data_IF_899118903177
#
_entry.id   IF_899118903177
#
_cell.length_a   1.000
_cell.length_b   1.000
_cell.length_c   1.000
_cell.angle_alpha   90.00
_cell.angle_beta   90.00
_cell.angle_gamma   90.00
#
_symmetry.space_group_name_H-M   'P 1'
#
loop_
_entity.id
_entity.type
_entity.pdbx_description
1 polymer ?
#
# COMPACT_ATOMS: atom_id res chain seq x y z
N UNK A 1 6.45 -14.05 -18.01
CA UNK A 1 5.29 -13.18 -18.05
C UNK A 1 4.24 -13.03 -18.72
N UNK A 2 4.70 -12.73 -20.41
CA UNK A 2 3.47 -13.32 -21.00
C UNK A 2 2.69 -14.33 -21.30
N UNK A 3 3.02 -14.93 -21.57
CA UNK A 3 2.91 -16.49 -21.38
C UNK A 3 1.77 -16.81 -20.24
N UNK A 4 2.25 -16.45 -19.08
CA UNK A 4 1.27 -16.53 -17.97
C UNK A 4 0.20 -15.66 -17.66
N UNK A 5 0.41 -14.34 -18.23
CA UNK A 5 -1.20 -13.45 -18.29
C UNK A 5 -1.85 -13.92 -19.39
N UNK A 6 -1.64 -14.46 -20.55
CA UNK A 6 -2.42 -14.84 -21.93
C UNK A 6 -3.37 -16.56 -21.51
N UNK A 7 -2.66 -16.88 -20.27
CA UNK A 7 -3.16 -18.11 -19.47
C UNK A 7 -4.79 -17.33 -19.08
N UNK A 8 -4.38 -16.81 -18.34
CA UNK A 8 -5.36 -16.16 -17.08
C UNK A 8 -6.51 -15.40 -17.54
N UNK A 9 -6.18 -14.50 -18.79
CA UNK A 9 -6.80 -13.83 -19.09
C UNK A 9 -8.52 -13.53 -19.14
N UNK A 10 -8.26 -15.18 -20.09
CA UNK A 10 -9.88 -15.64 -20.25
C UNK A 10 -10.99 -15.76 -19.00
N UNK A 11 -10.38 -16.00 -17.86
CA UNK A 11 -10.50 -16.16 -17.06
C UNK A 11 -11.30 -15.29 -15.82
N UNK A 12 -9.89 -13.84 -16.15
CA UNK A 12 -10.67 -12.43 -15.81
C UNK A 12 -11.12 -11.23 -15.88
N UNK A 13 -11.38 -11.82 -17.45
CA UNK A 13 -12.11 -10.95 -18.47
C UNK A 13 -13.49 -10.54 -18.19
N UNK A 14 -14.18 -11.27 -17.05
CA UNK A 14 -15.68 -10.71 -16.40
C UNK A 14 -15.27 -9.72 -15.85
N UNK A 15 -14.20 -9.66 -15.22
CA UNK A 15 -13.94 -8.40 -13.90
C UNK A 15 -13.34 -7.68 -14.83
N UNK A 16 -13.45 -7.46 -15.98
CA UNK A 16 -13.05 -6.00 -16.05
C UNK A 16 -13.98 -4.98 -16.68
N UNK A 17 -13.48 -3.82 -16.56
CA UNK A 17 -13.82 -2.81 -16.62
C UNK A 17 -13.55 -2.41 -18.33
N UNK A 18 -14.48 -1.84 -18.99
CA UNK A 18 -14.44 -1.21 -20.36
C UNK A 18 -13.52 -0.06 -20.46
N UNK A 19 -12.63 0.13 -21.82
CA UNK A 19 -11.71 0.93 -22.54
C UNK A 19 -12.64 1.92 -22.61
N UNK A 20 -14.16 2.31 -23.28
CA UNK A 20 -15.21 2.86 -23.60
C UNK A 20 -15.33 4.71 -22.54
N UNK A 21 -15.38 3.89 -21.21
CA UNK A 21 -15.21 4.89 -20.17
C UNK A 21 -13.86 4.99 -19.64
N UNK A 22 -13.49 6.30 -20.33
CA UNK A 22 -12.22 6.95 -20.34
C UNK A 22 -11.86 7.45 -18.99
N UNK A 23 -12.19 6.92 -17.99
CA UNK A 23 -12.87 7.61 -16.60
C UNK A 23 -11.47 6.26 -15.76
N UNK A 24 -11.91 5.25 -16.20
CA UNK A 24 -10.91 4.04 -16.22
C UNK A 24 -9.45 4.33 -15.98
N UNK A 25 -8.97 4.94 -17.13
CA UNK A 25 -7.42 4.85 -17.37
C UNK A 25 -6.60 6.25 -17.76
N UNK A 26 -7.81 7.29 -17.50
CA UNK A 26 -7.32 8.76 -17.92
C UNK A 26 -6.80 9.29 -16.65
N UNK A 27 -5.18 9.98 -16.22
CA UNK A 27 -4.64 10.37 -15.28
C UNK A 27 -4.18 10.09 -14.64
N UNK A 28 -4.26 8.20 -15.01
CA UNK A 28 -3.63 7.40 -13.84
C UNK A 28 -1.88 7.00 -14.36
N UNK A 29 -1.05 6.97 -13.47
CA UNK A 29 0.07 6.97 -13.51
C UNK A 29 0.41 5.04 -13.84
N UNK A 30 0.39 5.02 -15.26
CA UNK A 30 0.21 3.23 -15.71
C UNK A 30 1.72 3.20 -15.54
N UNK A 31 2.46 1.89 -15.37
CA UNK A 31 3.62 1.80 -15.22
C UNK A 31 4.15 0.44 -15.33
N UNK A 32 5.28 -0.16 -16.21
CA UNK A 32 5.84 -1.15 -16.11
C UNK A 32 7.24 -1.10 -15.74
N UNK A 33 8.53 -1.95 -15.95
CA UNK A 33 9.53 -2.17 -15.37
C UNK A 33 10.32 -2.63 -17.45
N UNK A 34 10.83 -1.78 -17.92
CA UNK A 34 12.05 -2.29 -19.06
C UNK A 34 12.75 -3.13 -19.23
N UNK A 35 13.30 -3.51 -19.85
CA UNK A 35 14.38 -4.63 -19.99
C UNK A 35 15.25 -4.09 -19.29
N UNK A 36 15.92 -3.22 -19.15
CA UNK A 36 17.04 -2.19 -18.16
C UNK A 36 16.42 -2.31 -16.65
N UNK A 37 15.43 -2.64 -16.43
CA UNK A 37 14.60 -2.72 -15.18
C UNK A 37 14.22 -1.14 -14.86
N UNK A 38 14.45 -0.13 -15.68
CA UNK A 38 13.68 0.71 -15.51
C UNK A 38 11.83 1.42 -15.26
N UNK A 39 11.92 2.17 -14.40
CA UNK A 39 10.59 2.16 -13.90
C UNK A 39 10.28 3.35 -15.39
N UNK A 40 9.43 3.02 -16.28
CA UNK A 40 8.49 3.92 -17.32
C UNK A 40 6.82 3.93 -17.00
N UNK A 41 6.86 5.12 -16.95
CA UNK A 41 5.44 5.16 -16.62
C UNK A 41 4.68 6.38 -17.57
N UNK A 42 3.55 5.71 -17.81
CA UNK A 42 2.33 6.29 -19.05
C UNK A 42 0.92 6.90 -18.06
N UNK A 43 0.68 8.13 -18.47
CA UNK A 43 -0.37 9.00 -18.30
C UNK A 43 -1.02 9.53 -19.46
N UNK A 44 -1.94 8.89 -19.86
CA UNK A 44 -3.07 9.31 -20.67
C UNK A 44 -4.10 10.57 -20.31
N UNK A 45 -3.44 11.72 -21.02
CA UNK A 45 -4.16 12.92 -20.37
C UNK A 45 -4.98 13.19 -21.01
N UNK A 46 -6.66 13.80 -20.45
CA UNK A 46 -7.84 13.94 -21.07
C UNK A 46 -7.42 15.07 -22.64
N UNK A 47 -6.63 15.52 -22.89
CA UNK A 47 -6.46 16.31 -23.75
C UNK A 47 -5.80 15.33 -25.18
N UNK A 48 -6.24 14.32 -25.01
CA UNK A 48 -5.26 13.11 -25.83
C UNK A 48 -3.86 13.16 -25.88
N UNK A 49 -3.21 13.90 -25.01
CA UNK A 49 -2.13 13.74 -24.83
C UNK A 49 -1.60 12.23 -23.97
N UNK A 50 -0.10 11.88 -24.72
CA UNK A 50 0.18 10.87 -23.48
C UNK A 50 1.69 11.06 -23.20
N UNK A 51 1.66 11.21 -21.79
CA UNK A 51 2.91 11.34 -21.37
C UNK A 51 3.69 10.38 -20.82
N UNK A 52 5.08 10.07 -21.51
CA UNK A 52 6.13 8.84 -21.28
C UNK A 52 7.21 9.51 -20.03
N UNK A 53 7.35 9.47 -19.01
CA UNK A 53 8.05 9.42 -17.93
C UNK A 53 9.14 8.39 -17.86
N UNK A 54 10.89 8.35 -18.29
CA UNK A 54 11.57 7.32 -17.60
C UNK A 54 12.55 8.10 -17.21
N UNK A 55 12.76 7.73 -15.27
CA UNK A 55 13.99 8.17 -14.92
C UNK A 55 14.06 9.88 -14.92
N UNK A 56 12.55 10.78 -15.03
CA UNK A 56 12.09 11.78 -14.83
C UNK A 56 12.45 12.40 -16.36
N UNK A 57 13.12 11.71 -17.08
CA UNK A 57 12.85 12.19 -18.32
C UNK A 57 11.55 12.35 -19.02
N UNK A 58 11.03 13.44 -19.54
CA UNK A 58 8.92 12.82 -20.15
C UNK A 58 9.90 13.65 -21.46
N UNK A 59 8.84 12.76 -22.27
CA UNK A 59 8.33 12.52 -23.67
C UNK A 59 6.89 12.61 -24.07
N UNK A 60 6.29 13.06 -24.50
CA UNK A 60 5.23 13.68 -25.52
C UNK A 60 4.94 12.69 -26.19
N UNK A 61 4.05 12.17 -25.95
CA UNK A 61 2.68 11.25 -27.68
C UNK A 61 1.37 11.74 -27.31
N UNK A 62 0.29 10.97 -28.45
CA UNK A 62 -1.13 11.03 -28.45
C UNK A 62 -1.38 10.12 -28.53
N UNK A 63 -2.71 9.45 -27.66
CA UNK A 63 -3.76 8.67 -27.74
C UNK A 63 -5.30 9.01 -27.95
N UNK A 64 -5.85 8.08 -28.48
CA UNK A 64 -7.20 7.99 -28.80
C UNK A 64 -7.81 6.77 -28.86
N UNK A 65 -9.22 6.75 -27.94
CA UNK A 65 -10.11 5.72 -28.15
C UNK A 65 -10.90 5.98 -29.29
N UNK A 66 -11.08 4.80 -30.06
CA UNK A 66 -11.43 4.58 -31.38
C UNK A 66 -12.91 4.08 -30.74
N UNK A 67 -13.70 4.18 -30.58
CA UNK A 67 -15.17 3.43 -30.70
C UNK A 67 -15.79 2.35 -31.32
N UNK A 68 -15.51 2.61 -32.59
CA UNK A 68 -15.65 1.45 -34.01
C UNK A 68 -15.10 0.16 -33.53
N UNK A 69 -13.85 0.11 -33.20
CA UNK A 69 -13.01 -0.83 -33.17
C UNK A 69 -12.77 -1.39 -31.97
N UNK A 70 -13.18 -0.71 -30.67
CA UNK A 70 -12.89 -0.67 -29.58
C UNK A 70 -11.58 -0.29 -28.83
N UNK A 71 -10.68 0.32 -29.84
CA UNK A 71 -9.55 0.17 -29.66
C UNK A 71 -8.63 1.55 -29.13
N UNK A 72 -7.76 1.37 -28.55
CA UNK A 72 -6.72 2.35 -28.33
C UNK A 72 -5.44 2.84 -29.15
N UNK A 73 -5.85 3.70 -29.68
CA UNK A 73 -4.33 3.83 -30.96
C UNK A 73 -3.34 4.67 -29.97
N UNK A 74 -2.08 4.32 -29.71
CA UNK A 74 -1.43 5.14 -29.23
C UNK A 74 -0.26 5.07 -29.97
N UNK A 75 0.20 6.60 -30.18
CA UNK A 75 1.58 7.28 -31.06
C UNK A 75 2.58 7.58 -30.01
N UNK A 76 3.54 6.67 -29.96
CA UNK A 76 4.94 6.99 -29.68
C UNK A 76 6.02 7.29 -30.38
N UNK A 77 7.23 7.72 -29.79
CA UNK A 77 8.36 8.15 -30.56
C UNK A 77 8.24 7.21 -32.15
N UNK A 78 7.30 8.06 -32.79
CA UNK A 78 7.35 8.08 -34.31
C UNK A 78 6.54 6.46 -34.87
N UNK A 79 6.39 5.76 -33.76
CA UNK A 79 5.14 4.91 -34.00
C UNK A 79 4.01 5.12 -33.68
N UNK A 80 2.83 4.35 -34.38
CA UNK A 80 1.38 4.54 -34.20
C UNK A 80 1.28 2.73 -33.99
N UNK A 81 0.46 2.46 -32.93
CA UNK A 81 0.27 1.14 -32.42
C UNK A 81 -1.59 1.41 -32.00
N UNK A 82 -2.41 0.62 -32.45
CA UNK A 82 -3.57 0.22 -32.14
C UNK A 82 -3.49 -1.13 -31.10
N UNK A 83 -4.28 -0.97 -30.14
CA UNK A 83 -4.49 -2.01 -29.08
C UNK A 83 -5.67 -2.08 -28.80
N UNK A 84 -6.26 -3.29 -28.74
CA UNK A 84 -7.38 -3.98 -28.46
C UNK A 84 -7.67 -4.16 -26.57
N UNK A 85 -8.56 -4.57 -25.91
CA UNK A 85 -9.27 -4.36 -25.13
C UNK A 85 -8.46 -5.77 -24.64
N UNK A 86 -7.32 -5.98 -23.50
CA UNK A 86 -7.12 -7.38 -22.69
C UNK A 86 -8.05 -7.25 -21.34
N UNK A 87 -7.29 -6.64 -20.92
CA UNK A 87 -8.12 -6.43 -19.33
C UNK A 87 -7.94 -5.06 -18.70
N UNK A 88 -8.84 -4.54 -17.77
CA UNK A 88 -8.95 -3.36 -16.99
C UNK A 88 -9.03 -3.49 -15.58
N UNK A 89 -8.53 -3.36 -14.72
CA UNK A 89 -9.11 -2.58 -13.41
C UNK A 89 -8.36 -1.36 -12.91
N UNK A 90 -8.71 -1.41 -11.47
CA UNK A 90 -8.41 -0.47 -11.12
C UNK A 90 -6.20 -0.17 -10.92
N UNK A 91 -5.80 -0.87 -10.71
CA UNK A 91 -4.45 -1.71 -10.44
C UNK A 91 -3.72 -2.05 -11.72
N UNK A 92 -4.16 -2.84 -12.67
CA UNK A 92 -3.63 -3.33 -13.93
C UNK A 92 -4.66 -3.22 -15.32
N UNK A 93 -4.10 -2.73 -16.23
CA UNK A 93 -4.09 -2.19 -17.67
C UNK A 93 -3.50 -3.62 -18.56
N UNK A 94 -3.96 -4.11 -19.09
CA UNK A 94 -3.64 -5.32 -20.56
C UNK A 94 -4.17 -4.78 -21.76
N UNK A 95 -3.35 -4.55 -22.75
CA UNK A 95 -3.51 -3.89 -23.61
C UNK A 95 -3.29 -5.26 -24.44
N UNK A 96 -3.79 -6.03 -26.14
CA UNK A 96 -3.48 -6.69 -26.77
C UNK A 96 -3.24 -5.49 -28.02
N UNK A 97 -2.26 -5.84 -28.61
CA UNK A 97 -1.96 -5.24 -29.57
C UNK A 97 -2.86 -5.88 -30.70
N UNK A 98 -3.10 -4.96 -31.76
CA UNK A 98 -4.06 -5.39 -32.78
C UNK A 98 -3.56 -5.78 -33.65
N UNK A 99 -4.32 -7.34 -34.30
CA UNK A 99 -4.08 -8.50 -35.25
C UNK A 99 -2.88 -9.60 -34.22
N UNK A 100 -2.30 -9.15 -33.14
CA UNK A 100 -1.75 -10.05 -32.53
C UNK A 100 -1.38 -10.50 -31.08
N UNK A 101 -0.72 -11.20 -30.62
CA UNK A 101 -0.55 -12.20 -29.29
C UNK A 101 -0.20 -11.11 -28.59
N UNK A 102 0.70 -10.32 -28.93
CA UNK A 102 1.68 -9.24 -28.08
C UNK A 102 0.89 -8.63 -27.25
N UNK A 103 1.24 -8.70 -25.85
CA UNK A 103 0.20 -8.62 -24.60
C UNK A 103 1.12 -7.14 -24.22
N UNK A 104 0.97 -5.64 -23.66
CA UNK A 104 1.36 -5.05 -23.08
C UNK A 104 0.66 -4.90 -21.80
N UNK A 105 0.91 -4.98 -20.83
CA UNK A 105 1.01 -5.03 -19.44
C UNK A 105 1.24 -3.61 -18.59
N UNK A 106 0.39 -3.03 -17.71
CA UNK A 106 0.67 -1.66 -17.31
C UNK A 106 0.11 -2.06 -15.73
N UNK A 107 0.85 -1.67 -14.58
CA UNK A 107 0.47 -1.87 -13.25
C UNK A 107 0.37 -0.14 -12.98
N UNK A 108 -0.87 0.33 -12.38
CA UNK A 108 -0.89 1.06 -11.77
C UNK A 108 -0.19 1.63 -10.57
N UNK A 109 0.62 2.38 -10.77
CA UNK A 109 2.14 2.68 -9.66
C UNK A 109 1.78 2.85 -8.23
N UNK A 110 0.47 3.57 -8.17
CA UNK A 110 -0.21 4.13 -6.62
C UNK A 110 -0.40 2.93 -5.98
N UNK A 111 -0.85 1.45 -6.69
CA UNK A 111 -1.73 0.27 -6.48
C UNK A 111 -0.78 -0.86 -6.43
N UNK A 112 0.24 -0.76 -6.93
CA UNK A 112 0.83 -2.22 -7.34
C UNK A 112 2.06 -1.23 -7.34
N UNK A 113 2.89 -0.90 -6.00
CA UNK A 113 4.16 -0.60 -5.89
C UNK A 113 5.44 -1.11 -6.43
N UNK A 114 5.17 -2.19 -7.07
CA UNK A 114 6.62 -3.27 -7.00
C UNK A 114 6.42 -3.32 -8.39
N UNK A 115 5.08 -2.82 -9.56
CA UNK A 115 4.91 -3.36 -10.48
C UNK A 115 4.78 -5.01 -10.91
N UNK A 116 4.88 -5.82 -9.97
CA UNK A 116 4.64 -7.42 -9.90
C UNK A 116 3.32 -7.24 -10.76
N UNK A 117 2.83 -7.55 -11.74
CA UNK A 117 1.72 -7.31 -12.33
C UNK A 117 1.00 -8.87 -12.31
N UNK A 118 2.01 -9.72 -12.92
CA UNK A 118 2.04 -11.44 -12.39
C UNK A 118 1.03 -11.41 -11.44
N UNK A 119 1.62 -11.22 -10.52
CA UNK A 119 1.09 -11.43 -8.65
C UNK A 119 -0.12 -10.83 -8.61
N UNK A 120 -0.08 -9.23 -9.17
CA UNK A 120 -1.52 -8.99 -8.86
C UNK A 120 -2.60 -10.09 -9.48
N UNK A 121 -2.51 -10.47 -11.16
CA UNK A 121 -3.77 -11.04 -11.18
C UNK A 121 -3.85 -12.52 -10.73
N UNK A 122 -2.37 -13.22 -9.90
CA UNK A 122 -2.70 -14.07 -9.46
C UNK A 122 -3.52 -14.10 -8.30
N UNK A 123 -3.83 -13.22 -7.48
CA UNK A 123 -4.43 -13.34 -5.85
C UNK A 123 -6.01 -13.10 -6.84
N UNK A 124 -6.06 -12.54 -7.71
CA UNK A 124 -7.61 -12.04 -8.64
C UNK A 124 -8.00 -13.57 -9.01
N UNK A 125 -7.43 -14.04 -9.26
CA UNK A 125 -7.91 -15.53 -9.96
C UNK A 125 -7.95 -16.30 -9.17
N UNK A 126 -7.31 -16.77 -7.74
CA UNK A 126 -7.28 -17.12 -6.33
C UNK A 126 -8.20 -17.19 -6.08
N UNK A 127 -8.87 -15.92 -6.18
CA UNK A 127 -10.08 -15.85 -5.10
C UNK A 127 -10.09 -15.29 -4.33
N UNK A 128 -8.65 -14.49 -3.58
CA UNK A 128 -8.11 -14.68 -2.65
C UNK A 128 -8.00 -12.93 -2.12
N UNK A 129 -8.27 -12.49 -1.13
CA UNK A 129 -8.88 -11.35 -1.16
C UNK A 129 -7.43 -10.61 -0.22
N UNK A 130 -6.10 -11.08 -0.47
CA UNK A 130 -5.55 -10.76 0.15
C UNK A 130 -5.10 -9.38 -0.55
N UNK A 131 -5.42 -8.50 -0.03
CA UNK A 131 -5.43 -7.05 -0.97
C UNK A 131 -3.86 -6.58 -1.09
N UNK A 132 -3.94 -6.71 -2.62
CA UNK A 132 -2.32 -6.30 -2.53
C UNK A 132 -2.24 -4.95 -2.11
N UNK A 133 -1.18 -4.29 -1.52
CA UNK A 133 -0.84 -3.11 -0.95
C UNK A 133 -1.36 -1.98 -1.69
N UNK A 134 -2.03 -1.67 -1.74
CA UNK A 134 -2.50 -0.10 -1.54
C UNK A 134 -1.93 0.08 -0.58
N UNK A 135 -1.24 1.19 -0.89
CA UNK A 135 0.07 1.98 0.13
C UNK A 135 -0.41 1.80 1.56
N UNK A 136 -0.38 0.54 2.34
CA UNK A 136 -0.59 0.25 3.54
C UNK A 136 -0.33 1.10 4.63
N UNK A 137 -0.72 2.25 4.70
CA UNK A 137 -0.13 2.93 5.82
C UNK A 137 -0.93 1.84 7.30
N UNK A 138 0.61 1.43 8.25
CA UNK A 138 -0.12 0.83 8.85
C UNK A 138 -0.42 1.07 10.17
N UNK A 139 -1.87 0.28 10.93
CA UNK A 139 -2.15 0.68 12.01
C UNK A 139 -1.84 0.19 13.29
N UNK A 140 -1.13 0.86 14.21
CA UNK A 140 -1.25 -0.19 15.49
C UNK A 140 -2.40 0.51 16.40
N UNK A 141 -3.02 -0.52 17.31
CA UNK A 141 -4.43 -0.37 17.46
C UNK A 141 -3.75 -1.20 19.27
N UNK A 142 -3.99 0.79 19.87
CA UNK A 142 -3.50 1.23 21.45
C UNK A 142 -4.73 1.15 22.19
N UNK A 143 -4.72 0.83 22.94
CA UNK A 143 -5.74 1.09 23.93
C UNK A 143 -5.40 2.08 25.18
N UNK A 144 -6.72 3.26 25.16
CA UNK A 144 -6.25 4.42 26.51
C UNK A 144 -6.41 4.10 28.23
N UNK A 145 -5.69 3.86 28.80
CA UNK A 145 -5.78 3.48 30.11
C UNK A 145 -7.03 3.92 31.14
N UNK A 146 -7.70 2.84 31.62
CA UNK A 146 -8.76 3.60 32.44
C UNK A 146 -10.17 3.83 31.47
N UNK A 147 -9.84 2.97 30.31
CA UNK A 147 -11.33 3.00 29.36
C UNK A 147 -10.72 1.98 28.53
N UNK A 148 -12.49 1.77 27.63
CA UNK A 148 -12.17 0.65 26.74
C UNK A 148 -11.69 1.44 25.81
N UNK A 149 -11.55 2.70 25.66
CA UNK A 149 -11.45 3.44 24.29
C UNK A 149 -10.19 2.68 23.39
N UNK A 150 -10.34 2.27 21.65
CA UNK A 150 -9.28 1.93 21.50
C UNK A 150 -9.01 3.08 20.49
N UNK A 151 -7.58 3.42 20.34
CA UNK A 151 -7.07 4.15 19.27
C UNK A 151 -6.40 3.67 17.99
N UNK A 152 -6.09 4.38 17.18
CA UNK A 152 -5.39 3.72 15.91
C UNK A 152 -3.86 4.59 15.71
N UNK A 153 -2.90 4.45 15.76
CA UNK A 153 -1.72 4.92 15.10
C UNK A 153 -1.26 4.67 13.93
N UNK A 154 -0.96 5.66 13.04
CA UNK A 154 -0.85 5.94 11.85
C UNK A 154 1.14 5.84 11.93
N UNK A 155 1.29 4.93 10.87
CA UNK A 155 2.83 4.42 10.76
C UNK A 155 3.05 5.16 9.29
N UNK A 156 4.16 5.55 9.10
CA UNK A 156 4.98 5.07 7.26
C UNK A 156 5.27 3.96 7.14
N UNK A 157 5.48 3.46 5.55
CA UNK A 157 5.25 2.17 5.15
C UNK A 157 7.21 1.36 5.70
N UNK A 158 6.92 0.48 6.17
CA UNK A 158 8.38 -0.50 6.55
C UNK A 158 9.09 -0.36 8.05
N UNK A 159 8.03 0.59 8.80
CA UNK A 159 7.91 0.08 10.32
C UNK A 159 7.12 -0.78 10.80
N UNK A 160 7.51 -2.07 11.11
CA UNK A 160 6.93 -3.13 12.26
C UNK A 160 6.56 -2.68 13.94
N UNK A 161 6.96 -1.60 13.78
CA UNK A 161 6.60 -0.94 15.63
C UNK A 161 6.36 -0.09 15.04
N UNK A 162 5.22 0.26 16.59
CA UNK A 162 4.57 1.74 17.03
C UNK A 162 5.22 2.85 16.67
N UNK A 163 4.96 3.65 15.67
CA UNK A 163 5.37 5.74 15.78
C UNK A 163 4.94 6.24 16.89
N UNK A 164 5.99 6.45 17.85
CA UNK A 164 4.81 7.55 18.93
C UNK A 164 5.62 8.90 18.38
N UNK A 165 6.12 8.67 17.30
CA UNK A 165 7.19 10.12 16.79
C UNK A 165 6.17 11.03 17.13
N UNK A 166 6.45 12.22 17.30
CA UNK A 166 5.62 13.86 17.20
C UNK A 166 5.90 13.91 15.54
N UNK A 167 4.42 14.34 15.73
CA UNK A 167 3.60 14.43 13.93
C UNK A 167 2.94 12.97 13.77
N UNK A 168 3.23 12.42 14.72
CA UNK A 168 2.35 10.85 14.37
C UNK A 168 0.54 10.75 14.53
N UNK A 169 -0.37 10.92 13.08
CA UNK A 169 -1.37 10.72 13.36
C UNK A 169 -2.34 9.82 14.08
N UNK A 170 -3.13 10.29 15.01
CA UNK A 170 -3.67 9.12 15.96
C UNK A 170 -5.34 9.58 15.94
N UNK A 171 -5.73 8.75 15.32
CA UNK A 171 -7.73 8.75 15.45
C UNK A 171 -8.01 7.72 16.18
N UNK A 172 -9.38 7.24 16.37
CA UNK A 172 -10.06 6.64 16.75
C UNK A 172 -10.27 5.56 16.58
N UNK A 173 -10.79 4.12 17.13
CA UNK A 173 -10.90 2.85 16.01
C UNK A 173 -11.61 2.99 14.88
N UNK A 174 -12.12 3.96 14.78
CA UNK A 174 -13.18 4.13 12.94
C UNK A 174 -12.32 4.45 12.08
N UNK A 175 -11.06 5.08 12.45
CA UNK A 175 -9.88 5.37 11.70
C UNK A 175 -10.45 6.68 11.06
N UNK A 176 -11.51 7.66 11.54
CA UNK A 176 -11.76 8.49 10.88
C UNK A 176 -11.74 9.71 11.76
N UNK A 177 -12.31 9.53 13.10
CA UNK A 177 -12.26 10.71 14.47
C UNK A 177 -10.98 10.46 14.89
N UNK A 178 -10.11 12.13 14.43
CA UNK A 178 -9.15 12.28 15.33
C UNK A 178 -9.23 12.16 16.80
N UNK A 179 -8.42 11.87 17.60
CA UNK A 179 -8.42 11.42 18.86
C UNK A 179 -8.20 13.29 19.09
N UNK A 180 -9.52 13.49 20.07
CA UNK A 180 -9.33 15.13 20.54
C UNK A 180 -7.90 15.02 21.36
N UNK A 181 -8.17 16.72 21.07
CA UNK A 181 -7.31 17.21 22.08
C UNK A 181 -6.65 16.98 24.07
N UNK A 182 -5.89 16.35 24.05
CA UNK A 182 -5.68 16.24 25.42
C UNK A 182 -4.31 15.24 26.16
N UNK A 183 -4.14 14.98 27.12
CA UNK A 183 -3.27 13.92 27.77
C UNK A 183 -3.74 12.90 27.94
N UNK A 184 -2.94 11.41 27.25
CA UNK A 184 -3.51 10.22 27.45
C UNK A 184 -2.88 8.85 27.49
N UNK A 185 -2.81 8.41 28.59
CA UNK A 185 -2.03 7.38 29.47
C UNK A 185 -2.68 6.15 28.59
N UNK A 186 -1.30 5.36 27.89
CA UNK A 186 -1.64 3.72 27.13
C UNK A 186 -1.31 2.81 28.29
N UNK A 187 -2.06 2.14 27.86
CA UNK A 187 -2.18 0.15 28.33
C UNK A 187 -0.90 -0.16 29.14
N UNK A 188 0.26 0.26 27.92
CA UNK A 188 1.46 -0.10 28.29
C UNK A 188 2.32 0.81 29.34
N UNK A 189 1.86 1.89 30.15
CA UNK A 189 2.07 2.77 30.96
C UNK A 189 2.49 4.15 29.84
N UNK A 190 2.59 4.00 28.39
CA UNK A 190 3.18 5.78 27.75
C UNK A 190 2.25 6.69 28.80
N UNK A 191 3.26 7.66 28.24
CA UNK A 191 2.00 9.04 28.44
C UNK A 191 2.06 9.40 26.99
N UNK A 192 1.22 10.18 26.41
CA UNK A 192 1.07 10.73 25.32
C UNK A 192 0.27 11.96 25.64
N UNK A 193 0.56 13.23 24.67
CA UNK A 193 0.04 14.32 24.41
C UNK A 193 -0.26 14.93 22.68
N UNK A 194 -2.04 14.48 22.82
CA UNK A 194 -2.31 15.09 21.76
C UNK A 194 -2.69 15.94 21.42
N UNK A 195 -2.57 17.14 19.90
CA UNK A 195 -2.85 18.10 19.59
C UNK A 195 -3.48 17.74 18.27
N UNK A 196 -4.87 18.17 17.67
CA UNK A 196 -5.31 18.30 16.58
C UNK A 196 -5.05 16.81 15.58
N UNK A 197 -5.10 15.95 16.67
CA UNK A 197 -5.25 14.34 15.94
C UNK A 197 -3.75 14.32 15.80
N UNK A 198 -2.79 14.94 16.21
CA UNK A 198 -1.06 14.52 15.96
C UNK A 198 -0.86 14.20 17.49
N UNK A 199 0.43 13.45 17.61
CA UNK A 199 1.34 13.24 18.67
C UNK A 199 2.03 14.40 19.16
N UNK A 200 2.21 15.18 19.70
CA UNK A 200 3.45 16.15 20.06
C UNK A 200 4.27 15.86 21.13
N UNK A 201 3.86 14.98 21.89
CA UNK A 201 5.18 14.50 23.04
C UNK A 201 4.64 12.56 23.49
N UNK A 202 5.47 11.81 23.42
CA UNK A 202 5.59 10.56 23.95
C UNK A 202 6.80 10.18 25.24
N UNK A 203 6.28 9.54 26.26
CA UNK A 203 7.22 9.47 27.20
C UNK A 203 6.49 7.94 27.84
N UNK A 204 7.39 6.71 27.85
CA UNK A 204 7.37 5.52 27.83
C UNK A 204 8.18 5.59 29.03
N UNK A 205 7.14 4.77 30.05
CA UNK A 205 7.92 4.00 31.80
C UNK A 205 8.15 2.43 31.44
N UNK A 206 8.71 2.16 30.21
CA UNK A 206 9.35 0.36 29.90
C UNK A 206 10.22 0.62 30.70
N UNK A 207 11.33 1.51 31.16
CA UNK A 207 12.24 1.69 32.76
C UNK A 207 11.78 1.13 33.74
N UNK A 208 10.67 1.68 34.13
CA UNK A 208 10.09 1.31 35.72
C UNK A 208 9.32 -0.07 35.91
N UNK A 209 9.15 -0.45 34.64
CA UNK A 209 8.88 -2.08 34.53
C UNK A 209 9.49 -3.05 34.77
N UNK A 210 10.86 -2.90 34.15
CA UNK A 210 12.42 -2.90 34.19
C UNK A 210 12.86 -3.61 35.55
N UNK A 211 12.77 -1.97 35.89
CA UNK A 211 12.93 -2.33 37.35
C UNK A 211 12.51 -2.70 38.06
N UNK A 212 11.62 -3.49 38.26
CA UNK A 212 10.63 -3.93 38.93
C UNK A 212 10.49 -5.67 39.15
N UNK A 213 10.81 -5.83 37.75
CA UNK A 213 11.44 -7.21 37.57
C UNK A 213 13.03 -7.50 38.10
N UNK A 214 13.88 -6.78 37.60
CA UNK A 214 14.93 -6.35 37.96
C UNK A 214 15.00 -7.03 39.31
N UNK A 215 14.19 -6.17 40.21
CA UNK A 215 14.06 -6.23 42.15
C UNK A 215 13.86 -7.28 42.08
N UNK A 216 12.42 -7.71 41.71
CA UNK A 216 11.84 -9.09 41.80
C UNK A 216 12.27 -10.17 41.57
N UNK A 217 13.66 -10.54 40.51
CA UNK A 217 14.89 -11.71 40.48
C UNK A 217 16.17 -11.61 41.33
N UNK A 218 16.14 -10.40 41.95
CA UNK A 218 16.95 -10.14 42.91
C UNK A 218 16.63 -10.90 43.97
N UNK A 219 15.26 -10.31 44.44
CA UNK A 219 14.38 -11.25 45.55
C UNK A 219 14.44 -12.44 45.60
N UNK A 220 13.64 -13.27 44.47
CA UNK A 220 13.70 -14.64 43.97
C UNK A 220 14.94 -15.65 44.21
N UNK A 221 16.49 -14.76 43.82
CA UNK A 221 17.45 -15.29 43.97
C UNK A 221 18.13 -15.18 45.38
N UNK A 222 17.90 -13.90 45.92
CA UNK A 222 18.56 -14.30 47.65
C UNK A 222 17.70 -14.38 48.29
N UNK A 223 16.31 -15.01 48.45
CA UNK A 223 15.81 -15.15 49.76
C UNK A 223 15.40 -16.69 49.48
N UNK A 224 15.25 -16.93 48.29
CA UNK A 224 14.99 -18.73 48.52
C UNK A 224 16.12 -19.23 48.68
N UNK A 225 17.36 -18.93 48.63
CA UNK A 225 18.37 -19.71 48.68
C UNK A 225 18.60 -19.77 50.82
N UNK A 226 17.86 -19.17 51.40
CA UNK A 226 18.17 -18.67 52.81
C UNK A 226 16.92 -19.28 53.56
N UNK A 227 15.94 -19.71 53.01
CA UNK A 227 14.96 -20.22 52.79
C UNK A 227 15.30 -21.73 53.34
N UNK A 228 15.58 -22.32 52.37
CA UNK A 228 16.32 -23.57 52.27
C UNK A 228 17.17 -23.91 53.40
N UNK A 229 17.78 -23.45 53.48
CA UNK A 229 19.31 -23.56 54.05
C UNK A 229 18.82 -23.73 55.82
N UNK A 230 17.46 -22.74 56.15
CA UNK A 230 16.85 -22.81 57.69
C UNK A 230 16.12 -24.46 57.66
N UNK A 231 16.21 -24.99 56.35
CA UNK A 231 15.03 -26.09 56.90
C UNK A 231 15.83 -27.40 56.90
N UNK A 232 16.99 -27.41 57.39
CA UNK A 232 17.55 -29.37 57.14
C UNK A 232 18.96 -29.49 58.55
#
# INVERSE_FOLDING_TARGET
MRDYISTILPRIQQYSKQLNDEANFVEIPWAFLDEAGAKVTYIFRRNNELLVSRHGDVATGRWEYLPVVQSLLIEYQGSKRLYNQGFLDKAVMVLRKDGTEELFALGNSQIVADLNISRYLESKVAGDHSEFPQKRRYHYIGELAGSRKKVVFWSEEGRTTVDFSTGTQVTMIDKSTPLPDGEYKLNDGGLMKVKDGRIQSYKSNAWLVFLIWLIAAIIFCTLIPLLLFNLG
#
